data_IF_292677102395
#
_entry.id   IF_292677102395
#
_cell.length_a   1.000
_cell.length_b   1.000
_cell.length_c   1.000
_cell.angle_alpha   90.00
_cell.angle_beta   90.00
_cell.angle_gamma   90.00
#
_symmetry.space_group_name_H-M   'P 1'
#
loop_
_entity.id
_entity.type
_entity.pdbx_description
1 polymer ?
#
# COMPACT_ATOMS: atom_id res chain seq x y z
N UNK A 1 7.27 3.32 10.35
CA UNK A 1 7.35 2.16 9.39
C UNK A 1 7.32 3.74 8.06
N UNK A 2 8.03 3.46 7.21
CA UNK A 2 8.49 4.50 6.27
C UNK A 2 7.62 3.78 4.68
N UNK A 3 6.62 4.25 3.90
CA UNK A 3 5.96 4.14 2.70
C UNK A 3 7.06 3.75 1.84
N UNK A 4 8.12 3.18 1.67
CA UNK A 4 9.14 2.63 0.67
C UNK A 4 7.76 2.14 -0.35
N UNK A 5 7.29 2.85 -1.25
CA UNK A 5 7.20 2.44 -3.00
C UNK A 5 7.93 3.29 -4.07
N UNK A 6 8.09 2.80 -4.99
CA UNK A 6 8.70 3.83 -6.58
C UNK A 6 7.43 4.52 -6.31
N UNK A 7 8.07 5.75 -5.93
CA UNK A 7 7.52 7.41 -6.78
C UNK A 7 7.63 7.36 -8.14
N UNK A 8 6.94 7.70 -8.66
CA UNK A 8 6.92 7.60 -10.35
C UNK A 8 7.01 9.46 -10.39
N UNK A 9 8.16 9.82 -10.47
CA UNK A 9 7.73 11.41 -10.41
C UNK A 9 8.13 11.59 -11.87
N UNK A 10 7.04 12.02 -12.87
CA UNK A 10 7.05 12.64 -14.06
C UNK A 10 7.49 14.13 -14.57
N UNK A 11 7.82 15.19 -13.32
CA UNK A 11 7.85 16.46 -13.26
C UNK A 11 9.40 16.35 -13.23
N UNK A 12 10.53 15.86 -13.19
CA UNK A 12 11.78 16.57 -12.85
C UNK A 12 12.47 16.66 -13.83
N UNK A 13 13.34 17.46 -14.03
CA UNK A 13 14.45 18.77 -14.85
C UNK A 13 15.71 16.99 -15.18
N UNK A 14 15.25 16.91 -16.64
CA UNK A 14 15.88 16.17 -17.32
C UNK A 14 16.84 16.95 -18.63
N UNK A 15 18.14 16.39 -18.85
CA UNK A 15 19.31 16.80 -19.47
C UNK A 15 18.42 17.15 -20.57
N UNK A 16 18.83 18.09 -21.62
CA UNK A 16 17.93 18.07 -23.07
C UNK A 16 19.06 17.35 -23.57
N UNK A 17 18.67 16.89 -25.17
CA UNK A 17 18.68 16.04 -25.95
C UNK A 17 20.29 16.49 -26.42
N UNK A 18 21.51 15.99 -26.64
CA UNK A 18 22.83 16.78 -27.00
C UNK A 18 23.29 16.99 -25.65
N UNK A 19 23.31 17.65 -24.18
CA UNK A 19 23.59 18.04 -23.31
C UNK A 19 24.95 17.11 -23.13
N UNK A 20 25.36 15.91 -23.30
CA UNK A 20 26.54 15.04 -23.73
C UNK A 20 26.54 14.08 -24.20
N UNK A 21 27.58 13.53 -25.40
CA UNK A 21 27.78 12.62 -26.17
C UNK A 21 27.15 11.40 -25.23
N UNK A 22 26.21 10.69 -26.28
CA UNK A 22 25.20 9.64 -25.68
C UNK A 22 24.17 9.52 -24.68
N UNK A 23 23.86 11.39 -23.96
CA UNK A 23 22.90 11.25 -23.55
C UNK A 23 21.78 11.70 -24.29
N UNK A 24 20.66 11.13 -24.24
CA UNK A 24 18.87 11.35 -24.39
C UNK A 24 18.30 11.31 -23.50
N UNK A 25 17.51 12.84 -23.67
CA UNK A 25 16.52 12.46 -22.96
C UNK A 25 15.48 11.75 -22.59
N UNK A 26 15.44 10.28 -23.64
CA UNK A 26 14.04 9.45 -23.55
C UNK A 26 14.85 8.65 -22.63
N UNK A 27 16.10 8.29 -22.17
CA UNK A 27 16.79 7.09 -21.39
C UNK A 27 16.64 8.09 -20.00
N UNK A 28 16.17 8.72 -19.92
CA UNK A 28 15.73 8.98 -18.19
C UNK A 28 14.55 8.75 -17.69
N UNK A 29 13.26 8.65 -18.89
CA UNK A 29 12.18 7.70 -18.04
C UNK A 29 11.74 6.44 -18.39
N UNK A 30 11.51 6.07 -17.18
CA UNK A 30 11.15 4.31 -17.35
C UNK A 30 9.95 4.36 -18.51
N UNK A 31 8.68 5.18 -17.39
CA UNK A 31 7.61 4.76 -17.81
C UNK A 31 7.47 6.73 -18.62
N UNK A 32 6.14 6.95 -19.25
CA UNK A 32 5.60 8.38 -19.88
C UNK A 32 4.45 8.75 -18.85
N UNK A 33 3.95 7.81 -18.27
CA UNK A 33 2.27 7.60 -17.62
C UNK A 33 2.56 7.08 -16.24
N UNK A 34 1.41 7.01 -15.67
CA UNK A 34 1.03 6.34 -14.66
C UNK A 34 0.28 4.64 -15.14
N UNK A 35 0.87 4.00 -14.17
CA UNK A 35 0.33 2.19 -14.69
C UNK A 35 -0.79 2.27 -14.51
N UNK A 36 -1.67 2.79 -13.71
CA UNK A 36 -3.05 3.06 -13.97
C UNK A 36 -3.41 3.43 -15.19
N UNK A 37 -2.96 4.42 -15.84
CA UNK A 37 -3.28 5.21 -16.94
C UNK A 37 -2.92 3.94 -17.89
N UNK A 38 -1.72 2.78 -18.05
CA UNK A 38 -1.34 2.26 -18.77
C UNK A 38 -2.75 1.12 -19.13
N UNK A 39 -3.17 0.55 -18.01
CA UNK A 39 -4.21 -0.06 -17.84
C UNK A 39 -5.41 0.20 -18.35
N UNK A 40 -5.61 1.73 -18.31
CA UNK A 40 -6.67 1.91 -18.27
C UNK A 40 -6.65 1.90 -19.83
N UNK A 41 -6.31 2.30 -20.77
CA UNK A 41 -5.36 2.79 -22.15
C UNK A 41 -5.85 1.13 -22.92
N UNK A 42 -5.45 0.45 -21.85
CA UNK A 42 -4.98 -0.95 -22.75
C UNK A 42 -3.65 -1.34 -23.67
N UNK A 43 -3.01 -0.35 -22.86
CA UNK A 43 -1.45 -0.55 -23.47
C UNK A 43 -1.01 -1.03 -22.67
N UNK A 44 -0.59 -2.39 -22.75
CA UNK A 44 0.26 -3.63 -21.89
C UNK A 44 0.00 -4.36 -23.11
N UNK A 45 1.17 -5.25 -22.70
CA UNK A 45 1.30 -6.44 -23.67
C UNK A 45 0.05 -7.81 -23.84
N UNK A 46 -0.38 -7.72 -24.82
CA UNK A 46 -1.54 -8.29 -24.47
C UNK A 46 -1.31 -9.89 -25.14
N UNK A 47 -0.06 -10.42 -25.50
CA UNK A 47 0.75 -11.71 -25.51
C UNK A 47 1.19 -11.83 -24.79
N UNK A 48 1.58 -11.20 -23.73
CA UNK A 48 2.12 -12.04 -22.14
C UNK A 48 0.72 -12.75 -21.42
N UNK A 49 1.43 -14.04 -21.48
CA UNK A 49 0.24 -14.79 -20.55
C UNK A 49 0.75 -14.52 -19.29
N UNK A 50 -0.09 -13.67 -17.98
CA UNK A 50 0.46 -13.95 -16.86
C UNK A 50 -0.54 -14.80 -15.60
N UNK A 51 0.22 -15.19 -14.84
CA UNK A 51 -0.54 -15.34 -13.30
C UNK A 51 -0.18 -15.33 -12.51
N UNK A 52 -1.27 -14.69 -11.81
CA UNK A 52 -1.17 -13.67 -10.92
C UNK A 52 -2.47 -14.03 -9.45
N UNK A 53 -1.92 -13.93 -8.29
CA UNK A 53 -2.98 -14.56 -6.69
C UNK A 53 -2.50 -13.73 -5.71
N UNK A 54 -3.03 -13.83 -4.94
CA UNK A 54 -2.97 -13.70 -3.34
C UNK A 54 -3.33 -13.99 -2.25
N UNK A 55 -2.61 -13.77 -1.59
CA UNK A 55 -2.88 -15.18 -0.08
C UNK A 55 -3.50 -14.57 0.73
N UNK A 56 -4.13 -15.28 1.79
CA UNK A 56 -5.02 -14.76 2.62
C UNK A 56 -4.67 -14.24 3.91
N UNK A 57 -3.00 -13.84 4.39
CA UNK A 57 -2.55 -12.74 5.23
C UNK A 57 -1.30 -12.39 4.77
N UNK A 58 -1.68 -12.04 3.59
CA UNK A 58 -0.09 -11.19 2.81
C UNK A 58 0.36 -10.19 4.05
N UNK A 59 0.20 -9.66 5.18
CA UNK A 59 0.50 -8.89 5.75
C UNK A 59 0.57 -9.68 7.33
N UNK A 60 0.72 -10.87 7.77
CA UNK A 60 1.11 -11.56 8.77
C UNK A 60 2.45 -11.53 9.18
N UNK A 61 3.28 -11.11 8.57
CA UNK A 61 4.37 -10.70 8.60
C UNK A 61 4.57 -10.06 9.81
N UNK A 62 4.02 -8.42 9.50
CA UNK A 62 4.28 -7.72 10.34
C UNK A 62 3.98 -7.56 12.01
N UNK A 63 2.99 -8.57 12.32
CA UNK A 63 2.91 -8.88 13.22
C UNK A 63 3.97 -10.18 13.83
N UNK A 64 4.23 -10.69 12.86
CA UNK A 64 5.28 -12.04 13.36
C UNK A 64 6.74 -11.43 13.51
N UNK A 65 7.21 -10.52 13.00
CA UNK A 65 8.40 -9.28 12.93
C UNK A 65 8.72 -8.77 14.03
N UNK A 66 7.18 -8.42 14.99
CA UNK A 66 7.29 -7.67 16.17
C UNK A 66 7.69 -8.37 17.61
N UNK A 67 8.79 -8.34 17.84
CA UNK A 67 9.48 -8.95 19.16
C UNK A 67 8.32 -8.53 20.22
N UNK A 68 8.28 -7.25 20.44
CA UNK A 68 7.32 -6.86 21.83
C UNK A 68 5.92 -8.25 21.96
N UNK A 69 5.17 -8.14 20.45
CA UNK A 69 4.13 -9.22 20.87
C UNK A 69 4.31 -10.29 20.83
N UNK A 70 5.52 -10.86 20.91
CA UNK A 70 5.62 -12.14 21.54
C UNK A 70 5.45 -12.96 22.61
N UNK A 71 4.49 -14.04 23.27
CA UNK A 71 4.99 -15.19 22.37
C UNK A 71 3.34 -15.05 21.69
N UNK A 72 2.42 -14.16 22.14
CA UNK A 72 0.78 -14.45 22.25
C UNK A 72 0.23 -13.90 21.05
N UNK A 73 0.99 -12.49 20.71
CA UNK A 73 0.62 -11.88 19.16
C UNK A 73 -0.63 -11.35 19.34
N UNK A 74 -0.38 -11.37 19.87
CA UNK A 74 -2.18 -10.18 20.75
C UNK A 74 -2.09 -8.72 20.27
N UNK A 75 -3.09 -8.45 19.91
CA UNK A 75 -3.62 -7.17 18.88
C UNK A 75 -4.68 -6.49 20.06
N UNK A 76 -4.33 -5.08 20.67
CA UNK A 76 -5.47 -4.26 20.90
C UNK A 76 -6.20 -3.70 20.08
N UNK A 77 -7.46 -3.27 20.70
CA UNK A 77 -8.21 -2.11 19.81
C UNK A 77 -7.27 -0.95 19.42
N UNK A 78 -6.46 -0.32 19.93
CA UNK A 78 -5.74 1.18 20.27
C UNK A 78 -4.70 0.55 19.32
N UNK A 79 -4.13 -0.48 18.82
CA UNK A 79 -2.99 -0.86 17.95
C UNK A 79 -3.84 -0.46 16.79
N UNK A 80 -4.80 -0.92 16.30
CA UNK A 80 -5.66 -0.94 15.23
C UNK A 80 -6.07 0.13 15.08
N UNK A 81 -7.17 0.57 16.07
CA UNK A 81 -7.22 2.23 15.56
C UNK A 81 -6.09 2.93 14.85
N UNK A 82 -5.06 2.73 15.84
CA UNK A 82 -3.82 3.52 15.50
C UNK A 82 -3.18 3.56 14.23
N UNK A 83 -3.02 1.73 13.44
CA UNK A 83 -2.94 1.51 12.12
C UNK A 83 -3.97 2.08 11.36
N UNK A 84 -5.17 2.14 11.65
CA UNK A 84 -6.18 2.92 10.60
C UNK A 84 -5.72 4.48 10.35
N UNK A 85 -5.49 5.36 11.52
CA UNK A 85 -5.14 6.42 11.54
C UNK A 85 -3.95 6.58 10.76
N UNK A 86 -2.79 5.81 11.08
CA UNK A 86 -1.89 6.19 9.99
C UNK A 86 -2.16 5.45 8.44
N UNK A 87 -3.05 4.84 7.84
CA UNK A 87 -3.35 4.76 6.60
C UNK A 87 -4.24 6.38 5.74
N UNK A 88 -4.96 6.75 6.96
CA UNK A 88 -5.86 7.81 6.74
C UNK A 88 -4.85 9.12 6.38
N UNK A 89 -3.69 9.11 6.92
CA UNK A 89 -3.19 9.90 7.12
C UNK A 89 -1.54 10.25 5.88
N UNK A 90 -1.25 8.47 5.52
CA UNK A 90 -0.63 8.13 4.61
C UNK A 90 -1.63 8.63 3.08
N UNK A 91 -2.36 8.41 2.84
CA UNK A 91 -3.25 8.88 1.54
C UNK A 91 -3.55 10.32 2.04
N UNK A 92 -3.11 11.34 2.11
CA UNK A 92 -3.52 12.70 2.39
C UNK A 92 -5.35 12.57 2.36
N UNK A 93 -5.91 12.40 2.65
CA UNK A 93 -7.29 12.58 2.56
C UNK A 93 -8.03 13.92 3.24
N UNK A 94 -7.52 14.92 2.16
CA UNK A 94 -7.95 16.29 3.10
C UNK A 94 -9.05 16.89 3.31
N UNK A 95 -10.22 16.32 2.90
CA UNK A 95 -11.69 17.01 2.77
C UNK A 95 -12.49 16.20 3.96
N UNK A 96 -11.95 14.97 4.27
CA UNK A 96 -13.01 14.60 5.62
C UNK A 96 -12.10 13.47 6.47
N UNK A 97 -11.08 13.50 7.05
CA UNK A 97 -10.28 12.58 7.35
C UNK A 97 -10.74 11.91 8.31
N UNK A 98 -11.96 12.44 9.44
CA UNK A 98 -12.60 11.98 10.31
C UNK A 98 -13.85 10.84 9.83
N UNK A 99 -14.36 10.91 8.47
CA UNK A 99 -15.23 10.12 8.18
C UNK A 99 -14.87 9.39 7.04
N UNK A 100 -13.52 9.16 6.70
CA UNK A 100 -13.08 8.15 6.31
C UNK A 100 -12.40 7.34 7.22
N UNK A 101 -11.73 7.80 8.61
CA UNK A 101 -11.32 7.28 9.47
C UNK A 101 -12.47 5.88 9.98
N UNK A 102 -13.35 6.50 10.29
CA UNK A 102 -14.54 5.86 10.77
C UNK A 102 -15.22 5.06 9.70
N UNK A 103 -15.27 5.20 8.74
CA UNK A 103 -15.76 3.86 7.27
C UNK A 103 -14.76 2.88 7.91
N UNK A 104 -13.33 3.22 6.96
CA UNK A 104 -12.43 2.24 7.46
C UNK A 104 -12.66 1.43 8.27
N UNK A 105 -12.64 1.87 10.00
CA UNK A 105 -12.76 1.74 11.20
C UNK A 105 -14.03 0.44 10.89
N UNK A 106 -15.03 1.33 10.43
CA UNK A 106 -16.31 0.42 9.89
C UNK A 106 -16.53 -0.50 9.31
N UNK A 107 -15.49 -0.82 8.23
CA UNK A 107 -15.45 -1.99 7.39
C UNK A 107 -15.06 -3.10 7.83
N UNK A 108 -13.89 -2.85 8.89
CA UNK A 108 -12.80 -3.66 9.38
C UNK A 108 -13.06 -4.05 11.05
N UNK A 109 -14.19 -3.85 11.10
CA UNK A 109 -15.16 -4.22 12.74
C UNK A 109 -15.30 -5.47 12.25
N UNK A 110 -15.10 -6.83 13.42
CA UNK A 110 -16.16 -7.35 13.40
C UNK A 110 -17.28 -7.60 14.03
N UNK A 111 -18.54 -7.02 13.66
CA UNK A 111 -19.69 -6.43 14.11
C UNK A 111 -20.54 -7.16 15.41
N UNK A 112 -20.22 -8.75 14.66
CA UNK A 112 -21.22 -9.82 15.50
C UNK A 112 -20.05 -10.16 16.90
N UNK A 113 -19.16 -9.77 17.11
CA UNK A 113 -18.13 -9.31 18.42
C UNK A 113 -16.98 -8.84 18.05
N UNK A 114 -16.81 -6.95 18.30
CA UNK A 114 -16.10 -6.21 18.49
C UNK A 114 -15.03 -6.10 19.37
N UNK A 115 -14.89 -6.96 20.34
CA UNK A 115 -14.26 -7.31 21.32
C UNK A 115 -13.20 -8.45 21.45
N UNK A 116 -13.71 -8.94 20.44
CA UNK A 116 -12.66 -10.34 20.34
C UNK A 116 -11.10 -10.11 19.69
N UNK A 117 -10.31 -10.38 20.54
CA UNK A 117 -8.68 -9.72 19.91
C UNK A 117 -8.62 -10.98 19.21
N UNK A 118 -8.98 -12.02 18.50
CA UNK A 118 -8.37 -13.02 17.26
C UNK A 118 -9.41 -12.53 16.48
N UNK A 119 -9.96 -11.84 16.33
CA UNK A 119 -10.61 -11.24 15.21
C UNK A 119 -9.99 -9.58 15.02
N UNK A 120 -9.73 -9.08 15.79
CA UNK A 120 -9.25 -8.16 15.95
C UNK A 120 -7.69 -7.91 15.18
N UNK A 121 -7.20 -9.30 15.32
CA UNK A 121 -5.73 -9.55 15.25
C UNK A 121 -6.42 -9.82 13.63
N UNK A 122 -7.07 -10.53 13.21
CA UNK A 122 -7.12 -10.63 11.69
C UNK A 122 -7.39 -9.50 11.10
N UNK A 123 -8.14 -8.22 11.66
CA UNK A 123 -8.76 -7.50 11.00
C UNK A 123 -7.47 -6.38 10.49
N UNK A 124 -6.77 -6.24 11.68
CA UNK A 124 -5.64 -6.14 11.68
C UNK A 124 -4.67 -6.45 10.70
N UNK A 125 -4.07 -7.15 10.04
CA UNK A 125 -3.60 -7.99 9.14
C UNK A 125 -4.18 -7.44 8.02
N UNK A 126 -5.49 -7.56 7.52
CA UNK A 126 -6.34 -7.25 6.63
C UNK A 126 -6.19 -5.85 6.40
N UNK A 127 -6.24 -5.03 7.16
CA UNK A 127 -5.71 -3.70 7.18
C UNK A 127 -4.60 -3.15 6.84
N UNK A 128 -3.38 -3.90 7.05
CA UNK A 128 -1.92 -4.00 7.22
C UNK A 128 -1.71 -3.72 5.90
N UNK A 129 -2.03 -4.93 4.88
CA UNK A 129 -2.06 -5.06 3.18
C UNK A 129 -2.22 -4.04 2.91
N UNK A 130 -3.38 -3.06 2.95
CA UNK A 130 -3.26 -1.91 2.36
C UNK A 130 -2.51 -0.89 2.37
N UNK A 131 -1.33 -0.52 3.62
CA UNK A 131 -0.95 -0.06 4.20
C UNK A 131 0.58 -0.51 3.24
N UNK A 132 0.86 -1.43 2.93
CA UNK A 132 2.26 -1.96 2.18
C UNK A 132 2.12 -2.16 0.74
N UNK A 133 2.10 -1.39 0.06
CA UNK A 133 2.82 -2.05 -1.21
C UNK A 133 3.74 -2.45 -1.63
N UNK A 134 4.66 -2.43 -0.97
CA UNK A 134 5.89 -3.71 -0.79
C UNK A 134 5.80 -4.90 -0.97
N UNK A 135 4.92 -5.31 -1.59
CA UNK A 135 4.61 -6.71 -2.15
C UNK A 135 5.13 -6.70 -3.91
N UNK A 136 6.01 -6.36 -3.85
CA UNK A 136 6.45 -6.17 -5.07
C UNK A 136 7.67 -7.76 -4.83
N UNK A 137 6.73 -8.96 -5.92
CA UNK A 137 7.48 -9.79 -6.73
C UNK A 137 8.06 -9.69 -7.85
#
# INVERSE_FOLDING_TARGET
MFAWGPVLDLNFTVPADHWHDGWYQKDWYFTNYTTEEYIRMGSFSRDLAYMTGVTTQEAAYIVANNASLKPYYIIDSVAFDQKVKELVLQYNYTLNTQGVYQAIKYIYTYWPDPTNVTFIREQYINVSVVTNPSGVV
#
